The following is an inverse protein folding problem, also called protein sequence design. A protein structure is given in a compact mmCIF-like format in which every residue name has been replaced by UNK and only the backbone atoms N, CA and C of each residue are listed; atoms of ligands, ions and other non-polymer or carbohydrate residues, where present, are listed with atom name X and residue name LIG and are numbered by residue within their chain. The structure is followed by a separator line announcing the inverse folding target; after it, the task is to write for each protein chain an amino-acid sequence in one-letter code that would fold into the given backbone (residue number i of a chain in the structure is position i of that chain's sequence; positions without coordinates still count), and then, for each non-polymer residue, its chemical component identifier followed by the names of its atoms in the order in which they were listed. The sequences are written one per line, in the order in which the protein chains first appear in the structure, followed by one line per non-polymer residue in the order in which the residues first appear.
data_IF_520649162139
#
_entry.id   IF_520649162139
#
_cell.length_a   1.000
_cell.length_b   1.000
_cell.length_c   1.000
_cell.angle_alpha   90.00
_cell.angle_beta   90.00
_cell.angle_gamma   90.00
#
_symmetry.space_group_name_H-M   'P 1'
#
loop_
_entity.id
_entity.type
_entity.pdbx_description
1 polymer ?
#
# COMPACT_ATOMS: atom_id res chain seq x y z
N UNK A 1 -5.08 23.10 -3.59
CA UNK A 1 -6.03 22.34 -3.78
C UNK A 1 -5.81 21.21 -3.71
N UNK A 2 -6.56 20.21 -3.05
CA UNK A 2 -6.76 19.19 -2.62
C UNK A 2 -7.13 18.23 -3.75
N UNK A 3 -6.53 17.17 -3.99
CA UNK A 3 -5.67 16.04 -5.13
C UNK A 3 -6.89 14.60 -4.95
N UNK A 4 -7.20 14.35 -5.58
CA UNK A 4 -7.64 12.59 -5.28
C UNK A 4 -6.21 11.61 -5.06
N UNK A 5 -6.66 10.77 -4.43
CA UNK A 5 -5.20 9.83 -3.99
C UNK A 5 -5.79 8.33 -4.19
N UNK A 6 -4.91 7.34 -4.63
CA UNK A 6 -4.74 6.31 -4.44
C UNK A 6 -4.08 5.55 -3.66
N UNK A 7 -4.56 5.07 -2.63
CA UNK A 7 -3.65 4.39 -1.38
C UNK A 7 -3.66 2.89 -1.86
N UNK A 8 -2.42 2.36 -2.04
CA UNK A 8 -2.10 1.35 -2.76
C UNK A 8 -1.45 0.28 -1.38
N UNK A 9 -2.19 -0.77 -1.12
CA UNK A 9 -1.53 -1.64 -0.27
C UNK A 9 -0.38 -2.41 -1.11
N UNK A 10 0.74 -3.19 -0.51
CA UNK A 10 1.85 -3.96 -1.35
C UNK A 10 1.81 -4.98 -2.00
N UNK A 11 1.99 -5.92 -0.60
CA UNK A 11 1.74 -7.25 -0.38
C UNK A 11 0.23 -7.69 -1.23
N UNK A 12 -0.31 -8.67 -2.18
CA UNK A 12 -1.15 -8.81 -2.85
C UNK A 12 -1.57 -8.03 -4.18
N UNK A 13 -1.11 -6.77 -3.59
CA UNK A 13 -1.85 -5.35 -4.94
C UNK A 13 -0.49 -5.07 -5.63
N UNK A 14 0.42 -4.25 -5.39
CA UNK A 14 1.77 -4.51 -6.26
C UNK A 14 2.66 -5.12 -6.72
N UNK A 15 2.98 -6.06 -5.79
CA UNK A 15 3.73 -7.47 -5.26
C UNK A 15 2.97 -8.60 -5.33
N UNK A 16 3.40 -9.88 -5.81
CA UNK A 16 2.57 -10.89 -5.05
C UNK A 16 2.85 -11.31 -3.81
N UNK A 17 2.13 -12.14 -2.69
CA UNK A 17 2.72 -12.06 -1.71
C UNK A 17 2.74 -13.41 -1.48
N UNK A 18 4.63 -13.95 -1.26
CA UNK A 18 5.33 -14.84 -1.02
C UNK A 18 5.50 -15.17 0.62
N UNK A 19 4.47 -14.54 1.66
CA UNK A 19 4.89 -14.78 2.74
C UNK A 19 6.02 -13.84 3.42
N UNK A 20 5.30 -12.69 3.95
CA UNK A 20 6.30 -11.40 4.37
C UNK A 20 7.41 -11.31 3.11
N UNK A 21 7.47 -11.03 1.89
CA UNK A 21 8.52 -10.42 0.95
C UNK A 21 9.47 -9.42 1.65
N UNK A 22 10.60 -9.82 1.28
CA UNK A 22 12.00 -8.62 1.92
C UNK A 22 12.91 -8.89 1.64
N UNK A 23 13.14 -9.73 0.46
CA UNK A 23 14.45 -10.23 -0.22
C UNK A 23 14.54 -9.76 -1.80
N UNK A 24 15.52 -9.06 -2.29
CA UNK A 24 15.21 -8.69 -3.80
C UNK A 24 14.47 -9.98 -4.58
N UNK A 25 14.90 -11.06 -4.18
CA UNK A 25 14.10 -12.51 -5.13
C UNK A 25 12.67 -12.31 -4.90
N UNK A 26 12.39 -11.99 -3.31
CA UNK A 26 10.86 -11.93 -3.44
C UNK A 26 10.03 -11.09 -3.79
N UNK A 27 10.91 -9.61 -4.70
CA UNK A 27 10.13 -8.63 -5.53
C UNK A 27 9.71 -9.10 -6.88
N UNK A 28 8.22 -9.33 -6.85
CA UNK A 28 7.62 -10.32 -8.10
C UNK A 28 6.72 -9.10 -8.19
N UNK A 29 6.55 -8.45 -9.41
CA UNK A 29 5.30 -7.36 -9.64
C UNK A 29 4.02 -8.28 -10.02
N UNK A 30 2.76 -8.06 -9.76
CA UNK A 30 1.37 -8.32 -9.87
C UNK A 30 1.11 -7.90 -11.15
N UNK A 31 0.39 -8.42 -12.37
CA UNK A 31 0.75 -8.30 -13.55
C UNK A 31 -0.40 -6.95 -13.63
N UNK A 32 0.18 -6.25 -14.48
CA UNK A 32 -0.22 -4.38 -14.76
C UNK A 32 -0.23 -4.01 -13.35
N UNK A 33 0.64 -3.94 -12.59
CA UNK A 33 1.24 -3.12 -11.63
C UNK A 33 1.42 -1.62 -11.75
N UNK A 34 2.48 -1.90 -12.58
CA UNK A 34 3.43 -0.81 -13.28
C UNK A 34 2.38 0.38 -14.05
N UNK A 35 1.88 -0.43 -14.68
CA UNK A 35 0.88 0.26 -15.89
C UNK A 35 -0.24 0.74 -15.18
N UNK A 36 -0.73 -0.18 -14.52
CA UNK A 36 -1.73 0.74 -12.79
C UNK A 36 -1.08 1.72 -12.70
N UNK A 37 -0.30 1.92 -12.19
CA UNK A 37 0.21 2.92 -11.03
C UNK A 37 0.41 4.20 -11.84
N UNK A 38 0.96 3.98 -13.55
CA UNK A 38 1.66 4.81 -14.58
C UNK A 38 0.36 5.71 -15.16
N UNK A 39 -1.24 4.96 -14.80
CA UNK A 39 -2.32 5.15 -15.37
C UNK A 39 -2.51 6.36 -14.24
N UNK A 40 -2.70 6.24 -13.01
CA UNK A 40 -3.08 6.81 -11.80
C UNK A 40 -1.97 8.02 -12.21
N UNK A 41 -0.84 8.04 -12.19
CA UNK A 41 -0.24 9.18 -11.96
C UNK A 41 -0.50 10.24 -13.60
N UNK A 42 -0.86 9.77 -14.47
CA UNK A 42 -1.04 10.32 -15.91
C UNK A 42 -2.46 11.00 -15.43
N UNK A 43 -3.73 10.14 -14.64
CA UNK A 43 -4.54 11.08 -14.32
C UNK A 43 -4.94 11.92 -13.17
N UNK A 44 -3.16 12.42 -12.38
CA UNK A 44 -3.50 13.21 -11.35
C UNK A 44 -3.64 12.87 -10.48
N UNK A 45 -3.27 11.35 -10.00
CA UNK A 45 -3.93 10.88 -8.66
C UNK A 45 -2.51 10.91 -8.05
N UNK A 46 -2.20 11.05 -7.05
CA UNK A 46 -1.24 11.20 -5.40
C UNK A 46 -1.37 9.58 -5.50
N UNK A 47 0.13 9.00 -5.60
CA UNK A 47 -0.08 7.44 -5.35
C UNK A 47 1.02 7.21 -4.12
N UNK A 48 0.03 6.12 -3.18
CA UNK A 48 0.73 6.47 -1.73
C UNK A 48 0.73 4.95 -1.73
N UNK A 49 1.57 4.41 -0.82
CA UNK A 49 1.52 2.82 -0.70
C UNK A 49 1.50 2.53 0.80
N UNK A 50 0.41 1.72 1.04
CA UNK A 50 0.05 1.85 2.80
C UNK A 50 -0.25 0.34 3.45
N UNK A 51 0.94 0.11 3.89
CA UNK A 51 1.16 -1.60 3.81
C UNK A 51 1.51 -1.66 5.51
N UNK A 52 0.74 -3.17 6.05
CA UNK A 52 1.04 -3.72 7.10
C UNK A 52 2.77 -4.83 6.95
N UNK A 53 3.46 -4.38 7.97
CA UNK A 53 4.97 -4.62 7.79
C UNK A 53 5.05 -5.58 9.11
N UNK A 54 4.53 -6.82 9.17
CA UNK A 54 4.39 -7.10 10.85
C UNK A 54 5.63 -8.28 10.82
N UNK A 55 6.16 -8.41 9.67
CA UNK A 55 7.75 -9.53 9.56
C UNK A 55 8.44 -8.75 10.03
N UNK A 56 8.81 -7.43 9.97
CA UNK A 56 9.78 -6.35 11.32
C UNK A 56 9.10 -6.88 12.83
N UNK A 57 8.01 -7.20 12.94
CA UNK A 57 7.97 -7.25 14.76
C UNK A 57 7.78 -8.87 14.86
N UNK A 58 7.75 -9.73 14.15
CA UNK A 58 8.11 -11.66 14.01
C UNK A 58 9.80 -11.88 13.87
N UNK A 59 10.33 -10.53 13.90
CA UNK A 59 11.72 -10.47 13.95
C UNK A 59 12.66 -11.17 12.40
N UNK A 60 11.71 -11.20 11.26
CA UNK A 60 12.14 -12.40 10.15
C UNK A 60 12.96 -10.89 9.16
N UNK A 61 12.88 -10.01 9.11
CA UNK A 61 13.81 -8.96 8.69
C UNK A 61 13.64 -7.55 9.82
N UNK A 62 14.55 -6.57 9.91
CA UNK A 62 14.30 -5.33 10.27
C UNK A 62 13.87 -4.00 9.68
N UNK A 63 13.47 -2.99 9.95
CA UNK A 63 13.08 -1.91 9.15
C UNK A 63 14.09 -1.61 8.09
N UNK A 64 15.28 -1.30 8.48
CA UNK A 64 16.33 -1.11 7.22
C UNK A 64 16.14 -2.07 6.01
N UNK A 65 15.85 -3.34 6.07
CA UNK A 65 15.47 -4.36 5.14
C UNK A 65 14.47 -3.67 4.45
N UNK A 66 13.44 -3.99 5.50
CA UNK A 66 12.28 -3.25 5.12
C UNK A 66 11.81 -2.17 3.82
N UNK A 67 12.63 -1.12 4.35
CA UNK A 67 13.09 0.32 3.76
C UNK A 67 14.21 -0.26 2.31
N UNK A 68 14.78 -0.47 2.18
CA UNK A 68 15.90 -1.52 1.17
C UNK A 68 14.77 -1.69 0.10
N UNK A 69 13.93 -2.69 0.22
CA UNK A 69 12.82 -3.83 -0.13
C UNK A 69 12.19 -2.63 -0.51
N UNK A 70 11.38 -1.51 -0.03
CA UNK A 70 10.52 -0.87 -0.74
C UNK A 70 11.21 0.21 -1.66
N UNK A 71 12.68 0.37 -1.92
CA UNK A 71 13.00 1.41 -2.61
C UNK A 71 13.28 0.82 -3.35
N UNK A 72 13.35 -0.48 -3.45
CA UNK A 72 13.27 -1.87 -4.79
C UNK A 72 12.32 -1.45 -5.60
N UNK A 73 11.27 -1.95 -4.74
CA UNK A 73 10.02 -1.63 -5.33
C UNK A 73 9.45 -0.44 -5.97
N UNK A 74 9.84 0.67 -5.84
CA UNK A 74 9.94 1.99 -6.29
C UNK A 74 11.16 2.16 -7.55
N UNK A 75 12.25 1.73 -7.80
CA UNK A 75 12.81 1.17 -8.40
C UNK A 75 12.38 0.45 -9.85
N UNK A 76 11.72 -0.46 -9.61
CA UNK A 76 11.22 -1.44 -10.14
C UNK A 76 9.86 -1.06 -11.02
N UNK A 77 9.15 0.16 -10.41
CA UNK A 77 7.97 0.68 -11.06
C UNK A 77 8.89 1.87 -11.89
N UNK A 78 9.55 2.64 -11.45
CA UNK A 78 10.17 3.74 -12.26
C UNK A 78 11.04 3.58 -13.37
N UNK A 79 11.58 2.09 -13.46
CA UNK A 79 11.67 1.67 -14.74
C UNK A 79 10.84 1.61 -15.54
N UNK A 80 9.58 1.26 -15.41
CA UNK A 80 8.45 1.16 -16.23
C UNK A 80 7.70 2.35 -16.06
N UNK A 81 8.03 3.57 -16.07
CA UNK A 81 7.65 5.19 -16.02
C UNK A 81 6.76 5.33 -14.93
N UNK A 82 6.77 4.32 -13.65
CA UNK A 82 5.67 4.67 -12.83
C UNK A 82 6.16 4.93 -11.42
N UNK A 83 5.53 5.95 -11.09
CA UNK A 83 5.55 7.00 -10.02
C UNK A 83 4.59 6.95 -8.81
N UNK A 84 5.57 6.08 -7.19
CA UNK A 84 4.91 5.89 -6.15
C UNK A 84 5.72 7.32 -5.53
N UNK A 85 4.15 8.42 -5.34
CA UNK A 85 4.65 9.49 -4.05
C UNK A 85 4.99 9.56 -2.41
N UNK A 86 4.54 8.63 -2.15
CA UNK A 86 4.84 8.29 -0.67
C UNK A 86 4.32 6.73 -0.32
N UNK A 87 5.40 6.31 0.82
CA UNK A 87 5.53 4.65 1.47
C UNK A 87 4.87 5.36 3.22
N UNK A 88 4.06 4.43 3.16
CA UNK A 88 3.56 3.95 4.46
C UNK A 88 3.52 2.78 5.03
N UNK A 89 4.76 2.44 5.99
CA UNK A 89 4.26 0.79 6.37
C UNK A 89 4.65 0.88 8.31
N UNK A 90 3.50 -0.37 8.40
CA UNK A 90 3.45 -0.07 9.85
C UNK A 90 3.92 -1.69 10.22
N UNK A 91 5.03 -1.41 11.00
CA UNK A 91 5.82 -2.90 11.76
C UNK A 91 4.67 -3.55 13.01
N UNK A 92 4.58 -2.85 13.49
CA UNK A 92 3.82 -3.20 14.82
C UNK A 92 3.08 -3.96 14.74
N UNK A 93 2.50 -5.15 15.68
CA UNK A 93 2.12 -5.67 16.19
C UNK A 93 1.74 -6.58 17.11
N UNK A 94 0.46 -6.77 18.16
CA UNK A 94 -0.04 -6.70 19.07
C UNK A 94 0.94 -8.62 19.61
N UNK A 95 0.97 -9.44 19.07
CA UNK A 95 2.05 -10.66 19.39
C UNK A 95 3.18 -10.39 18.47
N UNK A 96 3.58 -9.71 18.64
CA UNK A 96 5.35 -9.37 18.35
C UNK A 96 6.16 -9.78 19.10
N UNK A 97 7.18 -10.97 18.72
CA UNK A 97 8.32 -11.26 19.05
C UNK A 97 9.52 -10.48 19.52
N UNK A 98 9.95 -8.97 18.83
CA UNK A 98 10.43 -7.82 19.06
C UNK A 98 9.93 -7.01 19.70
N UNK A 99 10.42 -7.02 21.19
CA UNK A 99 9.71 -5.97 21.85
C UNK A 99 9.14 -5.09 21.77
N UNK A 100 10.07 -3.84 21.01
CA UNK A 100 9.80 -2.63 20.87
C UNK A 100 8.77 -2.20 19.91
N UNK A 101 7.93 -3.59 18.84
CA UNK A 101 6.74 -3.11 18.12
C UNK A 101 5.57 -4.22 18.58
N UNK A 102 6.08 -4.18 20.12
CA UNK A 102 4.65 -4.69 20.44
C UNK A 102 3.70 -3.87 20.91
N UNK A 103 2.30 -3.95 20.31
CA UNK A 103 1.50 -2.65 20.49
C UNK A 103 0.12 -3.60 20.53
N UNK A 104 -1.08 -3.60 21.12
CA UNK A 104 -1.86 -4.34 21.34
C UNK A 104 -2.92 -3.66 20.17
N UNK A 105 -2.95 -2.63 19.61
CA UNK A 105 -3.88 -1.80 18.68
C UNK A 105 -3.51 -0.80 18.48
N UNK A 106 -1.92 -0.63 17.24
CA UNK A 106 -1.25 0.66 16.97
C UNK A 106 -2.16 1.10 15.99
N UNK A 107 -2.57 2.45 15.91
CA UNK A 107 -3.32 3.44 14.96
C UNK A 107 -3.20 2.66 13.38
N UNK A 108 -1.81 2.66 13.28
CA UNK A 108 -1.18 2.55 11.92
C UNK A 108 -1.70 1.11 11.55
N UNK A 109 -1.84 0.10 12.26
CA UNK A 109 -2.29 -1.18 11.95
C UNK A 109 -3.58 -1.25 11.59
N UNK A 110 -3.47 -1.92 10.19
CA UNK A 110 -5.19 -2.12 9.27
C UNK A 110 -5.48 -3.00 10.22
N UNK A 111 -6.89 -2.77 10.27
CA UNK A 111 -7.83 -2.25 9.94
C UNK A 111 -7.80 -0.41 10.71
N UNK A 112 -7.28 -0.32 11.22
CA UNK A 112 -7.06 1.49 12.18
C UNK A 112 -6.79 2.17 10.72
N UNK A 113 -7.22 3.22 10.65
CA UNK A 113 -6.91 4.09 9.51
C UNK A 113 -5.53 5.15 9.47
N UNK A 114 -4.87 4.97 10.54
CA UNK A 114 -3.61 5.98 10.71
C UNK A 114 -2.92 6.39 9.70
N UNK A 115 -2.44 5.08 8.92
CA UNK A 115 -1.71 5.60 7.71
C UNK A 115 -2.17 6.25 6.51
N UNK A 116 -3.51 5.67 6.93
CA UNK A 116 -4.46 6.65 5.56
C UNK A 116 -4.54 8.30 6.02
N UNK A 117 -4.70 8.60 7.18
CA UNK A 117 -5.29 9.72 7.25
C UNK A 117 -4.32 10.62 7.61
N UNK A 118 -2.63 9.84 7.48
CA UNK A 118 -1.79 10.91 7.88
C UNK A 118 -0.98 11.13 6.11
N UNK A 119 -1.59 9.97 5.06
CA UNK A 119 -1.40 10.09 3.46
C UNK A 119 -2.25 11.05 3.12
N UNK A 120 -3.41 11.43 3.55
CA UNK A 120 -4.45 12.67 3.61
C UNK A 120 -4.33 13.95 3.51
N UNK A 121 -3.42 13.75 4.94
CA UNK A 121 -3.23 15.28 5.56
C UNK A 121 -1.64 15.75 4.90
N UNK A 122 -0.91 14.52 4.90
CA UNK A 122 0.71 15.19 4.48
C UNK A 122 0.94 15.80 2.39
N UNK A 123 -0.48 14.69 2.27
CA UNK A 123 -0.58 15.28 0.57
C UNK A 123 -1.16 16.10 0.14
N UNK A 124 -2.78 16.37 1.08
CA UNK A 124 -3.96 16.89 0.46
C UNK A 124 -4.47 16.47 -0.54
N UNK A 125 -4.82 15.25 -0.24
CA UNK A 125 -5.72 14.14 -0.56
C UNK A 125 -7.14 14.55 -0.26
N UNK A 126 -7.50 14.77 -1.08
CA UNK A 126 -9.43 14.89 -1.08
C UNK A 126 -9.88 13.34 -0.95
N UNK A 127 -10.60 13.18 0.33
CA UNK A 127 -10.24 11.50 0.53
C UNK A 127 -12.20 11.18 0.04
N UNK A 128 -13.21 12.15 -0.64
CA UNK A 128 -13.78 12.11 -1.61
C UNK A 128 -14.14 11.49 -2.60
N UNK A 129 -12.59 11.56 -3.44
CA UNK A 129 -12.47 11.48 -4.78
C UNK A 129 -11.33 10.17 -4.62
N UNK A 130 -10.96 9.87 -3.88
CA UNK A 130 -9.77 8.54 -3.33
C UNK A 130 -10.29 7.43 -3.17
N UNK A 131 -9.71 6.53 -3.26
CA UNK A 131 -9.65 4.83 -3.49
C UNK A 131 -8.52 4.13 -2.45
N UNK A 132 -8.78 3.21 -1.72
CA UNK A 132 -7.55 2.41 -1.34
C UNK A 132 -7.37 0.81 -1.97
N UNK A 133 -6.80 0.45 -2.60
CA UNK A 133 -6.69 -0.62 -3.43
C UNK A 133 -6.28 -1.39 -2.49
N UNK A 134 -6.92 -2.86 -1.56
CA UNK A 134 -6.61 -4.19 -0.97
C UNK A 134 -6.84 -5.64 -0.98
N UNK A 135 -6.22 -6.68 -0.61
CA UNK A 135 -6.83 -8.02 -1.18
C UNK A 135 -7.45 -8.45 0.43
N UNK A 136 -7.58 -7.81 1.93
CA UNK A 136 -8.14 -8.21 2.79
C UNK A 136 -9.21 -7.56 3.04
N UNK A 137 -9.82 -7.72 4.21
CA UNK A 137 -11.39 -7.09 4.47
C UNK A 137 -10.94 -5.73 5.52
N UNK A 138 -9.50 -6.47 6.19
CA UNK A 138 -8.91 -5.21 7.09
C UNK A 138 -8.83 -4.10 5.84
N UNK A 139 -8.74 -4.12 5.34
CA UNK A 139 -7.72 -3.47 3.95
C UNK A 139 -9.08 -2.02 3.87
N UNK A 140 -10.74 -3.24 3.53
CA UNK A 140 -11.78 -1.95 3.22
C UNK A 140 -12.63 -1.72 4.06
N UNK A 141 -11.88 -2.14 5.55
CA UNK A 141 -12.50 -1.32 6.60
C UNK A 141 -11.61 0.05 7.42
N UNK A 142 -10.28 -0.42 7.22
CA UNK A 142 -9.35 1.13 7.32
C UNK A 142 -10.12 2.51 5.70
N UNK A 143 -9.95 2.03 4.93
CA UNK A 143 -10.79 2.31 3.89
C UNK A 143 -12.09 3.40 4.17
N UNK A 144 -12.76 2.30 4.61
CA UNK A 144 -13.91 2.90 5.46
C UNK A 144 -14.25 4.12 6.86
N UNK A 145 -12.98 3.74 7.61
CA UNK A 145 -12.88 4.52 8.99
C UNK A 145 -12.32 5.99 8.30
N UNK A 146 -11.24 6.13 7.42
CA UNK A 146 -10.54 6.71 6.51
C UNK A 146 -11.47 7.95 5.74
N UNK A 147 -12.84 7.31 5.28
CA UNK A 147 -13.84 8.48 4.26
C UNK A 147 -13.45 7.92 3.18
N UNK A 148 -12.49 6.69 2.57
CA UNK A 148 -12.25 6.68 1.27
C UNK A 148 -12.86 5.16 0.83
N UNK A 149 -13.11 5.46 -0.51
CA UNK A 149 -13.68 4.29 -1.26
C UNK A 149 -12.66 2.84 -0.59
N UNK A 150 -13.07 1.73 -0.76
CA UNK A 150 -12.57 0.81 -0.68
C UNK A 150 -12.64 -0.31 -2.02
N UNK A 151 -11.69 -0.83 -2.73
CA UNK A 151 -11.69 -1.37 -3.90
C UNK A 151 -10.81 -2.86 -3.27
N UNK A 152 -11.69 -3.98 -3.41
CA UNK A 152 -11.32 -5.35 -3.01
C UNK A 152 -10.83 -5.96 -4.33
N UNK A 153 -9.41 -6.02 -4.20
CA UNK A 153 -8.70 -7.03 -5.11
C UNK A 153 -8.12 -8.12 -4.93
N UNK A 154 -8.75 -8.72 -6.18
CA UNK A 154 -9.01 -10.30 -5.66
C UNK A 154 -7.92 -11.37 -6.71
N UNK A 155 -7.03 -10.02 -7.12
CA UNK A 155 -5.91 -10.96 -8.00
C UNK A 155 -6.40 -10.90 -9.73
N UNK A 156 -5.20 -11.13 -10.84
CA UNK A 156 -5.25 -10.80 -11.61
C UNK A 156 -4.50 -9.82 -12.42
N UNK A 157 -4.91 -9.34 -13.41
CA UNK A 157 -3.99 -7.68 -13.34
C UNK A 157 -4.81 -6.31 -12.73
N UNK A 158 -3.77 -5.60 -12.26
CA UNK A 158 -4.31 -4.79 -11.61
C UNK A 158 -4.57 -3.50 -12.39
N UNK A 159 -4.26 -3.41 -13.54
CA UNK A 159 -4.16 -1.97 -14.33
C UNK A 159 -5.74 -2.52 -14.92
N UNK A 160 -5.77 -3.48 -15.55
CA UNK A 160 -7.20 -3.98 -15.82
C UNK A 160 -8.48 -4.06 -14.93
N UNK A 161 -7.86 -3.80 -13.65
CA UNK A 161 -9.21 -4.12 -12.33
C UNK A 161 -9.48 -2.33 -12.23
N UNK A 162 -8.54 -1.53 -12.19
CA UNK A 162 -8.50 -0.46 -11.71
C UNK A 162 -9.15 0.15 -13.37
N UNK A 163 -9.01 0.11 -14.42
CA UNK A 163 -9.57 0.49 -15.76
C UNK A 163 -10.91 0.10 -15.53
N UNK A 164 -11.44 -0.93 -15.14
CA UNK A 164 -13.07 -1.43 -14.89
C UNK A 164 -14.02 -0.58 -13.17
N UNK A 165 -12.82 -0.08 -12.65
CA UNK A 165 -13.64 1.14 -11.54
C UNK A 165 -13.62 2.34 -11.82
N UNK A 166 -12.24 2.82 -12.70
CA UNK A 166 -12.78 3.92 -13.10
C UNK A 166 -12.89 4.62 -14.39
N UNK A 167 -14.10 3.65 -14.36
CA UNK A 167 -14.74 3.84 -15.88
C UNK A 167 -13.76 4.46 -17.33
N UNK A 168 -12.52 3.48 -17.57
CA UNK A 168 -11.74 4.08 -18.32
C UNK A 168 -10.42 3.58 -18.38
#
# INVERSE_FOLDING_TARGET
MSVPGACLDRDGVLIEDSGYPHLDEHLRLIPGAAAAVKRLNDLGYRTVIVTNQSGVARGLFDEDRMHAFNALLLERLADEGARIDAVYACPFHAEATVERYRHPDHPDRKPNPGMLLRAITEHDIDPTRSFRVGDQPSDMEAARRAGVQGLRFEGGDLDLFLRERLGG
#
